data_IF_191500984967
#
_entry.id   IF_191500984967
#
_cell.length_a   1.000
_cell.length_b   1.000
_cell.length_c   1.000
_cell.angle_alpha   90.00
_cell.angle_beta   90.00
_cell.angle_gamma   90.00
#
_symmetry.space_group_name_H-M   'P 1'
#
loop_
_entity.id
_entity.type
_entity.pdbx_description
1 polymer ?
#
# COMPACT_ATOMS: atom_id res chain seq x y z
N UNK A 1 -15.81 -30.64 0.17
CA UNK A 1 -15.15 -29.29 0.19
C UNK A 1 -15.34 -28.82 -0.98
N UNK A 2 -15.85 -27.29 -0.60
CA UNK A 2 -15.99 -26.41 -1.74
C UNK A 2 -14.73 -25.48 -2.40
N UNK A 3 -14.71 -25.63 -3.21
CA UNK A 3 -13.22 -24.87 -3.83
C UNK A 3 -13.48 -23.59 -4.17
N UNK A 4 -13.68 -22.93 -2.55
CA UNK A 4 -13.69 -21.72 -2.76
C UNK A 4 -12.27 -21.08 -3.06
N UNK A 5 -12.21 -21.03 -4.37
CA UNK A 5 -10.94 -20.24 -5.08
C UNK A 5 -10.28 -18.68 -4.44
N UNK A 6 -8.82 -19.27 -4.28
CA UNK A 6 -8.65 -18.01 -3.49
C UNK A 6 -8.89 -16.14 -4.13
N UNK A 7 -9.35 -15.49 -2.51
CA UNK A 7 -9.22 -14.27 -3.41
C UNK A 7 -8.64 -13.35 -4.21
N UNK A 8 -8.31 -12.67 -5.39
CA UNK A 8 -7.51 -11.97 -5.31
C UNK A 8 -7.43 -10.50 -4.57
N UNK A 9 -6.26 -9.83 -5.22
CA UNK A 9 -6.02 -8.37 -4.48
C UNK A 9 -7.38 -7.55 -4.78
N UNK A 10 -7.69 -7.75 -6.22
CA UNK A 10 -8.95 -6.73 -6.31
C UNK A 10 -10.48 -7.12 -5.57
N UNK A 11 -10.57 -8.21 -5.58
CA UNK A 11 -12.16 -8.91 -4.75
C UNK A 11 -11.64 -8.35 -2.96
N UNK A 12 -10.06 -8.84 -2.40
CA UNK A 12 -9.76 -8.38 -1.22
C UNK A 12 -9.79 -6.65 -1.03
N UNK A 13 -9.62 -5.80 -1.72
CA UNK A 13 -9.33 -4.36 -1.49
C UNK A 13 -11.21 -4.00 -1.89
N UNK A 14 -12.22 -4.57 -2.90
CA UNK A 14 -13.41 -4.06 -2.67
C UNK A 14 -14.03 -4.67 -1.46
N UNK A 15 -13.41 -5.72 -0.76
CA UNK A 15 -14.29 -5.96 0.56
C UNK A 15 -13.68 -5.31 1.51
N UNK A 16 -12.79 -4.67 1.53
CA UNK A 16 -12.18 -3.08 2.70
C UNK A 16 -13.03 -1.77 1.97
N UNK A 17 -14.11 -2.66 1.46
CA UNK A 17 -14.22 -0.84 0.98
C UNK A 17 -13.45 0.27 0.03
N UNK A 18 -12.83 -0.02 -0.93
CA UNK A 18 -12.42 0.61 -1.41
C UNK A 18 -12.27 0.56 -2.95
N UNK A 19 -12.03 1.36 -3.69
CA UNK A 19 -11.93 1.33 -5.18
C UNK A 19 -10.78 0.38 -5.43
N UNK A 20 -10.75 -0.47 -6.54
CA UNK A 20 -10.35 -1.43 -6.94
C UNK A 20 -8.81 -1.24 -7.97
N UNK A 21 -9.49 0.89 -8.09
CA UNK A 21 -8.91 1.39 -9.72
C UNK A 21 -8.29 1.85 -8.96
N UNK A 22 -6.73 2.24 -9.02
CA UNK A 22 -5.59 3.03 -8.57
C UNK A 22 -6.07 4.57 -9.77
N UNK A 23 -5.99 4.54 -10.57
CA UNK A 23 -6.92 5.88 -11.05
C UNK A 23 -7.81 6.72 -10.37
N UNK A 24 -8.59 6.12 -10.04
CA UNK A 24 -9.34 6.87 -8.60
C UNK A 24 -9.18 7.74 -7.70
N UNK A 25 -7.95 7.23 -7.12
CA UNK A 25 -6.93 7.90 -5.79
C UNK A 25 -5.95 8.76 -6.82
N UNK A 26 -5.77 8.57 -8.08
CA UNK A 26 -4.67 10.07 -8.80
C UNK A 26 -4.56 10.80 -8.82
N UNK A 27 -3.45 11.62 -7.44
CA UNK A 27 -3.29 13.27 -7.79
C UNK A 27 -4.08 13.66 -6.16
N UNK A 28 -4.51 12.87 -5.46
CA UNK A 28 -5.09 13.15 -4.10
C UNK A 28 -4.27 12.96 -3.11
N UNK A 29 -2.54 12.57 -3.15
CA UNK A 29 -1.92 11.64 -2.12
C UNK A 29 -2.04 11.13 -1.01
N UNK A 30 -1.43 11.02 -0.08
CA UNK A 30 -1.53 10.04 1.22
C UNK A 30 -2.72 11.12 2.12
N UNK A 31 -4.33 10.29 2.31
CA UNK A 31 -5.11 10.87 2.79
C UNK A 31 -5.89 9.47 3.51
N UNK A 32 -5.93 9.86 4.77
CA UNK A 32 -6.61 8.70 6.10
C UNK A 32 -7.68 8.23 5.52
N UNK A 33 -8.65 8.91 5.00
CA UNK A 33 -10.20 8.72 4.25
C UNK A 33 -10.01 7.67 3.73
N UNK A 34 -9.27 7.42 2.43
CA UNK A 34 -8.69 6.47 1.30
C UNK A 34 -8.22 5.28 1.34
N UNK A 35 -7.13 5.30 2.51
CA UNK A 35 -6.16 4.04 2.77
C UNK A 35 -6.07 4.74 4.85
N UNK A 36 -6.52 3.95 5.74
CA UNK A 36 -5.92 3.94 7.16
C UNK A 36 -5.91 2.66 7.49
N UNK A 37 -5.25 2.05 8.77
CA UNK A 37 -5.04 1.07 9.59
C UNK A 37 -6.34 -0.06 9.25
N UNK A 38 -7.26 0.81 9.86
CA UNK A 38 -8.69 -0.36 9.76
C UNK A 38 -8.59 -1.19 7.98
N UNK A 39 -8.72 -0.18 7.00
CA UNK A 39 -8.61 -0.82 5.48
C UNK A 39 -7.19 -1.72 5.60
N UNK A 40 -6.62 -1.46 6.08
CA UNK A 40 -4.78 -2.18 5.96
C UNK A 40 -5.06 -3.36 6.86
N UNK A 41 -5.99 -3.65 8.30
CA UNK A 41 -6.21 -4.31 8.77
C UNK A 41 -7.05 -5.70 8.39
N UNK A 42 -7.69 -5.04 7.78
CA UNK A 42 -8.78 -5.75 6.88
C UNK A 42 -8.61 -6.31 6.06
N UNK A 43 -7.02 -6.11 4.89
CA UNK A 43 -6.85 -6.44 4.09
C UNK A 43 -5.79 -8.04 4.35
N UNK A 44 -5.04 -7.07 5.34
CA UNK A 44 -4.17 -8.18 5.74
C UNK A 44 -4.85 -9.55 6.37
N UNK A 45 -5.96 -9.23 7.02
CA UNK A 45 -7.07 -10.55 7.70
C UNK A 45 -7.39 -11.22 6.53
N UNK A 46 -7.67 -10.60 5.11
CA UNK A 46 -8.14 -11.36 4.08
C UNK A 46 -6.90 -12.33 3.67
N UNK A 47 -6.04 -11.44 3.49
CA UNK A 47 -4.22 -11.83 2.53
C UNK A 47 -3.92 -13.39 3.46
N UNK A 48 -4.08 -12.79 4.74
CA UNK A 48 -3.77 -14.15 5.84
C UNK A 48 -4.92 -15.25 5.78
N UNK A 49 -5.82 -15.26 5.83
CA UNK A 49 -6.87 -15.96 5.40
C UNK A 49 -7.17 -17.40 3.97
N UNK A 50 -7.12 -16.68 3.32
CA UNK A 50 -6.64 -17.12 1.68
C UNK A 50 -5.15 -17.59 0.99
N UNK A 51 -4.13 -16.88 1.62
CA UNK A 51 -2.86 -16.87 1.11
C UNK A 51 -1.87 -17.06 1.94
N UNK A 52 -2.22 -17.34 3.26
CA UNK A 52 -1.47 -18.02 4.25
C UNK A 52 -0.30 -16.52 5.21
N UNK A 53 0.05 -17.01 6.02
CA UNK A 53 0.95 -16.38 6.81
C UNK A 53 2.00 -15.54 6.42
N UNK A 54 2.87 -16.57 5.54
CA UNK A 54 3.79 -15.96 4.67
C UNK A 54 3.72 -14.60 3.56
N UNK A 55 2.72 -14.88 3.10
CA UNK A 55 1.78 -13.65 2.23
C UNK A 55 1.29 -12.74 2.91
N UNK A 56 0.85 -12.95 4.58
CA UNK A 56 0.67 -11.91 5.06
C UNK A 56 1.81 -10.89 5.80
N UNK A 57 2.97 -11.48 6.02
CA UNK A 57 4.19 -10.91 6.24
C UNK A 57 4.58 -10.33 5.11
N UNK A 58 4.71 -10.57 4.19
CA UNK A 58 5.22 -9.81 3.09
C UNK A 58 4.56 -8.90 2.58
N UNK A 59 2.91 -8.63 2.99
CA UNK A 59 2.25 -7.70 3.03
C UNK A 59 2.84 -6.47 3.98
N UNK A 60 2.21 -6.99 5.20
CA UNK A 60 3.12 -6.20 6.49
C UNK A 60 4.44 -4.73 5.91
N UNK A 61 5.44 -6.34 5.59
CA UNK A 61 6.93 -5.55 4.57
C UNK A 61 6.31 -4.68 3.56
N UNK A 62 5.44 -4.55 2.67
CA UNK A 62 5.43 -4.13 1.52
C UNK A 62 4.39 -2.41 2.25
N UNK A 63 3.63 -2.48 3.22
CA UNK A 63 3.44 -0.95 4.03
C UNK A 63 4.11 -0.40 4.80
N UNK A 64 5.29 -1.07 5.44
CA UNK A 64 6.57 -0.50 5.42
C UNK A 64 7.44 -0.04 4.52
N UNK A 65 7.30 -0.17 3.46
CA UNK A 65 8.61 -0.35 2.53
C UNK A 65 8.29 1.18 1.88
N UNK A 66 6.92 1.49 1.66
CA UNK A 66 6.37 2.05 0.59
C UNK A 66 6.13 3.65 1.60
N UNK A 67 7.44 4.53 0.86
CA UNK A 67 7.71 6.03 1.09
C UNK A 67 6.54 6.82 1.32
N UNK A 68 5.55 6.62 0.42
CA UNK A 68 4.13 7.35 0.33
C UNK A 68 3.01 6.87 -0.05
N UNK A 69 2.23 6.70 1.15
CA UNK A 69 1.15 5.24 1.37
C UNK A 69 0.12 5.97 0.72
N UNK A 70 0.48 6.34 0.10
CA UNK A 70 -1.31 7.25 -1.15
C UNK A 70 -2.04 5.97 -1.82
N UNK A 71 -3.41 5.65 -1.79
CA UNK A 71 -3.91 4.44 -1.81
C UNK A 71 -3.92 3.83 -3.18
N UNK A 72 -2.93 5.30 -4.81
CA UNK A 72 -2.45 5.06 -5.61
C UNK A 72 -1.46 3.36 -5.45
N UNK A 73 -0.12 4.26 -4.61
CA UNK A 73 0.55 3.79 -4.60
C UNK A 73 0.81 2.21 -3.97
N UNK A 74 0.10 2.38 -2.70
CA UNK A 74 -0.71 0.79 -2.09
C UNK A 74 -1.30 0.04 -2.87
N UNK A 75 -2.31 0.53 -4.01
CA UNK A 75 -2.78 -0.40 -4.75
C UNK A 75 -1.96 -0.98 -6.06
N UNK A 76 -1.30 -0.08 -6.69
CA UNK A 76 -0.11 -0.45 -6.99
C UNK A 76 1.16 -1.30 -6.66
N UNK A 77 1.64 -1.44 -5.83
CA UNK A 77 2.24 -2.38 -4.89
C UNK A 77 1.35 -3.51 -4.77
N UNK A 78 0.60 -3.81 -3.82
CA UNK A 78 -0.70 -4.64 -3.57
C UNK A 78 -0.44 -5.75 -4.95
N UNK A 79 -1.10 -5.21 -6.22
CA UNK A 79 -0.98 -5.95 -7.27
C UNK A 79 0.19 -6.41 -7.78
N UNK A 80 1.24 -6.09 -7.57
CA UNK A 80 2.75 -6.30 -7.49
C UNK A 80 2.92 -7.26 -6.90
N UNK A 81 2.67 -7.45 -5.77
CA UNK A 81 2.75 -8.37 -4.49
C UNK A 81 1.99 -9.87 -4.92
N UNK A 82 0.88 -9.91 -5.21
CA UNK A 82 -0.16 -10.82 -5.81
C UNK A 82 0.23 -11.42 -7.47
N UNK A 83 1.22 -10.37 -8.46
CA UNK A 83 1.64 -11.11 -9.27
C UNK A 83 3.15 -11.68 -9.05
N UNK A 84 3.64 -11.37 -7.87
CA UNK A 84 4.72 -11.84 -7.35
C UNK A 84 4.52 -13.10 -6.41
N UNK A 85 3.23 -13.44 -6.42
CA UNK A 85 2.75 -14.97 -5.60
C UNK A 85 3.37 -14.42 -4.08
N UNK A 86 2.69 -13.23 -3.50
CA UNK A 86 3.01 -12.59 -2.56
C UNK A 86 4.26 -12.93 -1.60
N UNK A 87 4.67 -12.39 -2.54
CA UNK A 87 6.61 -12.57 -1.79
C UNK A 87 6.94 -10.61 -2.44
N UNK A 88 7.16 -10.38 -1.06
CA UNK A 88 7.72 -8.94 -1.14
C UNK A 88 9.04 -9.17 -1.70
N UNK A 89 9.46 -8.21 -2.61
CA UNK A 89 10.95 -7.63 -2.59
C UNK A 89 10.84 -6.10 -3.12
N UNK A 90 12.08 -5.46 -2.39
CA UNK A 90 12.00 -3.98 -2.35
C UNK A 90 12.58 -3.61 -3.48
N UNK A 91 12.88 -3.90 -4.39
CA UNK A 91 13.90 -3.89 -5.79
C UNK A 91 12.56 -3.71 -6.53
N UNK A 92 11.28 -3.98 -6.32
CA UNK A 92 10.10 -3.59 -7.21
C UNK A 92 9.81 -2.59 -7.08
N UNK A 93 10.23 -1.95 -6.17
CA UNK A 93 10.00 -0.06 -5.97
C UNK A 93 10.21 0.55 -7.14
N UNK A 94 11.87 0.28 -7.46
CA UNK A 94 12.11 1.30 -8.84
C UNK A 94 13.34 2.13 -7.40
N UNK A 95 14.06 2.95 -8.19
CA UNK A 95 14.68 3.81 -7.17
C UNK A 95 13.96 5.06 -6.48
N UNK A 96 13.01 5.11 -5.80
CA UNK A 96 12.69 6.28 -5.32
C UNK A 96 11.47 6.69 -5.50
N UNK A 97 11.00 6.69 -6.93
CA UNK A 97 10.31 7.38 -7.91
C UNK A 97 8.81 6.71 -8.42
N UNK A 98 8.04 7.53 -8.07
CA UNK A 98 6.99 6.83 -8.10
C UNK A 98 6.28 5.96 -9.24
N UNK A 99 5.24 4.97 -8.95
CA UNK A 99 4.61 4.02 -10.23
C UNK A 99 3.74 4.60 -10.86
N UNK A 100 4.25 4.10 -12.06
CA UNK A 100 3.24 5.27 -13.35
C UNK A 100 1.98 4.09 -13.51
N UNK A 101 0.56 4.79 -13.83
CA UNK A 101 -0.78 4.39 -14.22
C UNK A 101 -1.02 4.55 -15.42
N UNK A 102 -0.15 3.85 -16.70
CA UNK A 102 -0.39 4.10 -18.31
C UNK A 102 -1.63 4.00 -18.47
N UNK A 103 -2.20 4.60 -19.60
CA UNK A 103 -3.97 4.81 -19.57
C UNK A 103 -4.32 3.18 -20.14
N UNK A 104 -5.62 2.79 -19.87
CA UNK A 104 -5.87 1.76 -19.54
C UNK A 104 -6.78 1.69 -21.45
N UNK A 105 -5.92 0.77 -22.17
CA UNK A 105 -6.44 -0.17 -23.33
C UNK A 105 -7.05 -1.03 -23.24
N UNK A 106 -8.34 -1.31 -22.92
CA UNK A 106 -9.70 -2.18 -22.62
C UNK A 106 -9.48 -3.90 -23.15
N UNK A 107 -8.43 -4.20 -23.28
CA UNK A 107 -8.39 -5.71 -23.56
C UNK A 107 -8.32 -6.83 -22.52
N UNK A 108 -7.94 -5.95 -20.96
CA UNK A 108 -7.94 -7.15 -19.92
C UNK A 108 -6.91 -7.54 -19.67
N UNK A 109 -5.58 -7.18 -20.29
CA UNK A 109 -4.47 -7.63 -20.41
C UNK A 109 -3.39 -6.73 -19.56
N UNK A 110 -3.39 -6.42 -18.53
CA UNK A 110 -2.11 -5.08 -17.78
C UNK A 110 -1.21 -5.73 -18.41
N UNK A 111 -0.45 -5.37 -19.18
CA UNK A 111 1.29 -5.61 -19.63
C UNK A 111 1.62 -4.59 -18.51
N UNK A 112 2.23 -4.96 -17.82
CA UNK A 112 3.15 -4.15 -16.60
C UNK A 112 4.02 -3.43 -17.04
N UNK A 113 4.33 -2.96 -18.65
CA UNK A 113 5.36 -2.18 -18.72
C UNK A 113 5.85 -0.99 -17.66
N UNK A 114 6.83 -1.41 -16.94
CA UNK A 114 7.26 0.01 -15.75
C UNK A 114 7.85 0.84 -16.17
N UNK A 115 7.70 2.15 -17.24
CA UNK A 115 8.41 3.10 -17.78
C UNK A 115 7.17 4.77 -17.32
N UNK A 116 8.18 5.21 -16.10
CA UNK A 116 7.51 6.27 -15.99
C UNK A 116 6.73 7.43 -16.37
N UNK A 117 5.93 7.99 -14.81
CA UNK A 117 5.25 9.15 -14.72
C UNK A 117 5.91 9.91 -13.46
N UNK A 118 6.44 11.11 -13.53
CA UNK A 118 6.98 12.53 -12.78
C UNK A 118 5.70 13.04 -12.85
N UNK A 119 4.90 13.21 -12.01
CA UNK A 119 3.82 13.65 -11.52
C UNK A 119 3.73 13.83 -10.07
N UNK A 120 3.78 13.40 -9.06
CA UNK A 120 3.53 13.65 -7.67
C UNK A 120 4.42 14.53 -6.81
N UNK A 121 5.16 15.55 -7.65
CA UNK A 121 5.56 16.18 -6.86
C UNK A 121 5.50 18.01 -6.84
N UNK A 122 4.33 18.15 -7.67
CA UNK A 122 3.70 19.37 -8.07
C UNK A 122 2.29 19.78 -7.36
N UNK A 123 2.00 18.65 -6.91
CA UNK A 123 0.12 18.66 -6.41
C UNK A 123 0.18 18.79 -4.83
N UNK A 124 -0.48 20.17 -4.58
CA UNK A 124 -0.14 20.43 -2.88
C UNK A 124 -0.72 19.14 -1.97
N UNK A 125 0.64 18.63 -1.06
CA UNK A 125 0.25 18.93 0.09
C UNK A 125 -0.21 18.10 1.45
N UNK A 126 -1.00 17.24 1.17
CA UNK A 126 -1.69 16.01 2.58
C UNK A 126 -0.75 14.32 2.23
N UNK A 127 -0.04 14.49 3.03
CA UNK A 127 1.01 13.68 3.12
C UNK A 127 0.68 12.85 4.89
N UNK A 128 -0.58 12.25 4.85
CA UNK A 128 -1.00 11.64 6.30
C UNK A 128 -0.03 9.88 6.35
N UNK A 129 0.82 9.39 5.53
CA UNK A 129 1.38 8.66 5.52
C UNK A 129 1.95 7.86 6.71
N UNK A 130 2.02 8.70 7.64
CA UNK A 130 2.77 8.49 9.07
C UNK A 130 1.45 8.14 9.46
N UNK A 131 0.12 8.50 9.83
CA UNK A 131 -1.07 8.34 10.70
C UNK A 131 -1.43 6.80 9.89
N UNK A 132 -1.77 6.71 8.73
CA UNK A 132 -1.78 5.91 7.56
C UNK A 132 -1.27 4.31 8.50
N UNK A 133 -0.29 4.19 8.49
CA UNK A 133 1.17 2.93 9.19
C UNK A 133 0.86 2.79 10.09
N UNK A 134 0.96 3.94 11.02
CA UNK A 134 1.50 3.68 12.08
C UNK A 134 0.82 2.85 13.25
N UNK A 135 -0.29 2.73 13.35
CA UNK A 135 -1.06 1.48 14.03
C UNK A 135 -1.18 0.26 13.74
N UNK A 136 -1.28 0.10 12.53
CA UNK A 136 -0.90 -1.27 12.00
C UNK A 136 0.62 -1.52 12.31
N UNK A 137 1.38 -1.09 11.40
CA UNK A 137 2.86 -1.31 11.62
C UNK A 137 3.22 -1.94 13.12
N UNK A 138 2.47 -1.10 14.26
CA UNK A 138 3.01 -1.18 15.79
C UNK A 138 2.37 -2.44 16.33
N UNK A 139 1.10 -2.99 15.49
CA UNK A 139 0.04 -4.37 15.96
C UNK A 139 1.09 -5.65 15.42
N UNK A 140 1.62 -5.10 14.40
CA UNK A 140 2.47 -6.45 13.51
C UNK A 140 3.72 -6.16 13.80
N UNK A 141 4.47 -5.36 15.18
CA UNK A 141 5.69 -5.67 15.46
C UNK A 141 7.15 -5.02 15.01
N UNK A 142 6.79 -3.98 13.92
CA UNK A 142 7.43 -3.12 12.96
C UNK A 142 7.80 -1.91 14.09
N UNK A 143 8.62 -1.84 14.17
CA UNK A 143 9.19 -0.14 14.42
C UNK A 143 9.35 0.13 13.72
N UNK A 144 8.74 1.78 13.54
CA UNK A 144 8.31 2.47 12.54
C UNK A 144 10.39 3.42 12.52
N UNK A 145 10.93 2.84 11.40
CA UNK A 145 11.97 3.62 11.31
C UNK A 145 12.05 4.95 11.59
N UNK A 146 12.96 5.46 12.75
CA UNK A 146 14.01 7.10 12.76
C UNK A 146 14.26 8.08 12.07
N UNK A 147 14.02 7.60 10.96
CA UNK A 147 14.80 8.42 9.56
C UNK A 147 13.86 8.70 8.38
N UNK A 148 12.50 8.34 9.10
CA UNK A 148 11.24 8.64 8.35
C UNK A 148 11.06 10.48 8.48
N UNK A 149 11.38 11.25 7.68
CA UNK A 149 11.55 12.60 8.07
C UNK A 149 10.28 13.08 7.93
N UNK A 150 9.04 12.44 8.26
CA UNK A 150 7.45 13.31 8.68
C UNK A 150 7.19 11.64 10.02
N UNK A 151 7.82 11.07 10.41
CA UNK A 151 8.11 11.00 11.71
C UNK A 151 7.47 12.52 12.63
N UNK A 152 6.15 12.01 13.67
CA UNK A 152 5.87 13.07 14.25
C UNK A 152 6.85 13.11 15.48
N UNK A 153 7.22 14.62 15.39
CA UNK A 153 8.83 14.87 16.45
C UNK A 153 7.62 14.42 17.83
N UNK A 154 8.21 13.31 18.77
CA UNK A 154 8.31 12.96 19.98
C UNK A 154 8.28 14.28 20.74
N UNK A 155 6.62 15.26 21.60
CA UNK A 155 7.40 16.07 22.18
C UNK A 155 7.65 15.10 23.43
N UNK A 156 8.32 14.96 23.79
CA UNK A 156 8.96 14.72 25.13
C UNK A 156 8.31 15.75 26.22
N UNK A 157 7.33 15.22 26.39
CA UNK A 157 6.63 16.33 27.66
C UNK A 157 7.61 15.66 29.21
N UNK A 158 8.84 15.48 29.38
CA UNK A 158 9.39 15.62 30.56
C UNK A 158 10.08 16.61 30.29
N UNK A 159 9.83 17.40 30.91
CA UNK A 159 10.70 19.04 31.78
C UNK A 159 9.55 19.58 32.64
N UNK A 160 9.72 19.18 33.72
CA UNK A 160 9.46 19.43 34.71
C UNK A 160 9.02 18.56 36.07
#
# INVERSE_FOLDING_TARGET
MTLEGKLDACQIVKRARMSARPEFYSGRGAITDDLNGEKLEHIYGDIKRWHGDDAAQSYVQMVADILVLSATDFLLSLYRLESNKWKWDEHILGNGNGMDVGPDYGDGRREVIAEATIFSILGGNRNETGAIRNLFLREHGIGVPSSNPYAPRRWDCDSR
#
